data_IF_201438302989
#
_entry.id   IF_201438302989
#
_cell.length_a   1.000
_cell.length_b   1.000
_cell.length_c   1.000
_cell.angle_alpha   90.00
_cell.angle_beta   90.00
_cell.angle_gamma   90.00
#
_symmetry.space_group_name_H-M   'P 1'
#
loop_
_entity.id
_entity.type
_entity.pdbx_description
1 polymer ?
#
# COMPACT_ATOMS: atom_id res chain seq x y z
N UNK A 1 -34.52 -50.53 12.64
CA UNK A 1 -33.88 -49.66 12.97
C UNK A 1 -33.43 -48.46 12.00
N UNK A 2 -33.55 -47.27 12.57
CA UNK A 2 -33.33 -45.90 11.87
C UNK A 2 -31.71 -45.42 12.09
N UNK A 3 -31.03 -45.07 11.37
CA UNK A 3 -30.14 -44.20 11.85
C UNK A 3 -29.62 -43.16 10.44
N UNK A 4 -29.72 -42.27 10.23
CA UNK A 4 -29.81 -40.93 9.08
C UNK A 4 -28.67 -40.58 9.22
N UNK A 5 -28.33 -39.87 8.73
CA UNK A 5 -27.10 -39.00 8.17
C UNK A 5 -25.62 -38.75 8.84
N UNK A 6 -24.97 -38.75 8.66
CA UNK A 6 -23.65 -37.69 8.58
C UNK A 6 -23.58 -37.20 7.30
N UNK A 7 -24.44 -36.14 6.87
CA UNK A 7 -23.72 -35.23 6.03
C UNK A 7 -22.54 -34.26 6.15
N UNK A 8 -21.29 -34.86 6.45
CA UNK A 8 -19.92 -34.23 6.49
C UNK A 8 -20.25 -33.31 5.48
N UNK A 9 -20.25 -32.17 5.71
CA UNK A 9 -20.41 -31.31 4.57
C UNK A 9 -18.57 -31.01 4.46
N UNK A 10 -18.33 -31.02 3.05
CA UNK A 10 -16.84 -31.06 2.75
C UNK A 10 -16.49 -29.53 2.52
N UNK A 11 -15.93 -29.14 3.89
CA UNK A 11 -15.26 -27.49 4.08
C UNK A 11 -14.03 -27.25 2.92
N UNK A 12 -13.55 -26.41 2.15
CA UNK A 12 -12.49 -25.79 1.69
C UNK A 12 -12.48 -24.41 2.48
N UNK A 13 -10.93 -24.79 3.05
CA UNK A 13 -10.31 -23.73 3.89
C UNK A 13 -9.70 -22.94 2.86
N UNK A 14 -10.10 -22.05 2.23
CA UNK A 14 -9.20 -21.18 1.72
C UNK A 14 -8.79 -19.72 2.40
N UNK A 15 -7.41 -19.94 2.72
CA UNK A 15 -6.64 -18.83 3.48
C UNK A 15 -5.96 -17.85 2.07
N UNK A 16 -6.65 -16.88 1.79
CA UNK A 16 -6.05 -16.11 0.82
C UNK A 16 -5.10 -14.82 1.79
N UNK A 17 -4.02 -14.48 1.66
CA UNK A 17 -3.60 -13.17 2.46
C UNK A 17 -4.11 -11.83 1.53
N UNK A 18 -4.34 -11.48 2.73
CA UNK A 18 -5.10 -10.43 2.41
C UNK A 18 -4.92 -9.30 1.28
N UNK A 19 -5.90 -9.22 0.43
CA UNK A 19 -5.28 -8.67 -0.53
C UNK A 19 -4.44 -7.57 -1.09
N UNK A 20 -3.56 -7.44 -0.58
CA UNK A 20 -2.36 -5.77 -0.88
C UNK A 20 -2.70 -6.06 -2.36
N UNK A 21 -3.19 -4.49 -3.32
CA UNK A 21 -3.57 -4.44 -4.63
C UNK A 21 -2.07 -5.25 -5.54
N UNK A 22 -2.18 -5.07 -6.83
CA UNK A 22 -0.79 -5.09 -7.57
C UNK A 22 0.04 -4.04 -7.34
N UNK A 23 1.18 -4.22 -7.23
CA UNK A 23 2.15 -3.26 -6.97
C UNK A 23 1.96 -2.04 -8.63
N UNK A 24 2.15 -0.74 -8.00
CA UNK A 24 2.17 0.38 -9.20
C UNK A 24 3.49 0.21 -9.80
N UNK A 25 3.45 -0.43 -11.22
CA UNK A 25 4.83 -0.60 -11.88
C UNK A 25 4.88 0.44 -12.65
N UNK A 26 3.84 1.05 -13.24
CA UNK A 26 3.88 2.74 -14.40
C UNK A 26 3.80 3.66 -13.54
N UNK A 27 4.31 4.88 -13.87
CA UNK A 27 4.53 6.24 -13.15
C UNK A 27 2.86 6.41 -13.52
N UNK A 28 2.00 6.49 -14.71
CA UNK A 28 0.62 6.90 -14.84
C UNK A 28 -0.44 6.37 -13.88
N UNK A 29 0.05 5.31 -13.04
CA UNK A 29 -1.11 4.33 -12.22
C UNK A 29 -0.80 5.30 -10.89
N UNK A 30 0.26 6.02 -10.76
CA UNK A 30 -0.19 6.84 -9.51
C UNK A 30 -0.96 8.08 -9.75
N UNK A 31 -0.98 8.38 -10.68
CA UNK A 31 -2.29 9.59 -11.44
C UNK A 31 -3.58 9.16 -10.98
N UNK A 32 -3.74 7.66 -11.51
CA UNK A 32 -4.89 6.66 -11.34
C UNK A 32 -5.53 6.51 -9.81
N UNK A 33 -4.37 6.22 -8.90
CA UNK A 33 -4.75 6.09 -7.29
C UNK A 33 -4.55 7.22 -6.81
N UNK A 34 -4.52 8.38 -6.81
CA UNK A 34 -4.47 9.99 -6.55
C UNK A 34 -5.70 10.18 -5.70
N UNK A 35 -5.44 10.25 -3.96
CA UNK A 35 -6.68 10.46 -3.41
C UNK A 35 -7.02 8.98 -2.58
N UNK A 36 -6.00 7.65 -2.97
CA UNK A 36 -6.37 6.38 -2.21
C UNK A 36 -5.69 6.75 -1.41
N UNK A 37 -5.58 5.29 -0.43
CA UNK A 37 -4.35 4.93 0.70
C UNK A 37 -3.71 3.68 -0.32
N UNK A 38 -2.63 3.96 0.08
CA UNK A 38 -1.61 3.61 -0.69
C UNK A 38 -0.47 3.11 0.10
N UNK A 39 0.30 2.00 0.34
CA UNK A 39 1.69 1.45 1.32
C UNK A 39 2.52 1.52 0.31
N UNK A 40 3.76 2.26 0.62
CA UNK A 40 4.96 2.40 -0.25
C UNK A 40 5.97 2.03 0.62
N UNK A 41 6.87 1.06 0.10
CA UNK A 41 8.11 1.15 0.75
C UNK A 41 9.00 1.96 -0.52
N UNK A 42 9.61 2.46 0.58
CA UNK A 42 11.01 3.09 -0.27
C UNK A 42 12.30 3.15 0.51
N UNK A 43 13.51 3.32 -0.41
CA UNK A 43 14.62 2.90 -0.05
C UNK A 43 15.25 4.24 0.65
N UNK A 44 15.45 4.63 2.04
CA UNK A 44 16.17 6.01 2.39
C UNK A 44 17.56 6.05 1.91
N UNK A 45 18.44 7.40 1.54
CA UNK A 45 19.12 7.43 1.75
C UNK A 45 20.75 6.41 2.27
N UNK A 46 20.15 5.66 4.12
CA UNK A 46 21.38 5.13 4.51
C UNK A 46 21.10 3.74 3.58
N UNK A 47 20.52 3.47 2.80
CA UNK A 47 19.53 2.52 1.84
C UNK A 47 19.29 1.03 2.88
N UNK A 48 18.30 1.90 3.90
CA UNK A 48 17.29 0.86 4.61
C UNK A 48 15.97 1.29 3.85
N UNK A 49 15.58 0.21 3.50
CA UNK A 49 13.92 0.15 3.29
C UNK A 49 12.55 0.66 4.49
N UNK A 50 12.33 1.22 3.96
CA UNK A 50 10.94 2.03 4.53
C UNK A 50 9.21 1.65 4.21
N UNK A 51 8.51 1.48 4.94
CA UNK A 51 7.58 1.58 4.69
C UNK A 51 6.41 2.23 4.88
N UNK A 52 5.67 2.92 4.44
CA UNK A 52 4.99 4.44 4.57
C UNK A 52 3.43 3.62 4.54
N UNK A 53 2.52 3.79 5.44
CA UNK A 53 1.20 3.82 5.08
C UNK A 53 0.48 5.35 4.99
N UNK A 54 -0.02 5.72 3.65
CA UNK A 54 -0.71 6.79 3.63
C UNK A 54 -1.70 7.27 2.49
N UNK A 55 -2.29 8.36 2.26
CA UNK A 55 -3.22 8.53 1.27
C UNK A 55 -1.98 9.21 -0.22
N UNK A 56 -2.44 8.94 -1.13
CA UNK A 56 -1.43 9.69 -1.93
C UNK A 56 -2.32 10.84 -2.37
N UNK A 57 -1.58 11.86 -2.17
CA UNK A 57 -2.13 13.41 -2.02
C UNK A 57 -1.82 13.87 -3.42
N UNK A 58 -1.03 14.08 -4.01
CA UNK A 58 -0.56 14.66 -4.98
C UNK A 58 0.29 13.36 -5.85
N UNK A 59 0.55 13.90 -7.55
CA UNK A 59 1.55 13.61 -8.39
C UNK A 59 2.10 14.13 -9.22
N UNK A 60 3.34 14.40 -9.47
CA UNK A 60 4.02 15.35 -9.92
C UNK A 60 5.18 14.50 -10.47
N UNK A 61 4.85 13.83 -12.10
CA UNK A 61 5.05 13.32 -12.98
C UNK A 61 6.23 14.07 -14.74
N UNK A 62 5.45 15.73 -14.52
CA UNK A 62 5.01 16.40 -15.62
C UNK A 62 6.36 17.81 -15.43
N UNK A 63 6.74 17.40 -14.12
CA UNK A 63 7.44 18.80 -14.20
C UNK A 63 9.14 18.46 -14.83
N UNK A 64 10.09 19.69 -15.23
CA UNK A 64 11.39 19.51 -15.69
C UNK A 64 12.31 18.62 -14.94
N UNK A 65 11.94 18.16 -13.70
CA UNK A 65 12.47 17.36 -12.68
C UNK A 65 12.39 15.62 -12.65
N UNK A 66 12.39 15.24 -11.91
CA UNK A 66 12.54 14.10 -10.81
C UNK A 66 10.92 13.65 -10.21
N UNK A 67 10.29 12.69 -11.17
CA UNK A 67 8.94 11.81 -10.72
C UNK A 67 9.08 11.93 -9.39
N UNK A 68 7.90 12.50 -8.89
CA UNK A 68 8.03 12.64 -7.31
C UNK A 68 6.04 12.02 -7.07
N UNK A 69 6.11 11.64 -5.64
CA UNK A 69 4.48 11.23 -5.37
C UNK A 69 4.67 12.14 -3.95
N UNK A 70 3.39 13.00 -3.54
CA UNK A 70 3.64 13.30 -1.81
C UNK A 70 2.09 12.17 -1.49
N UNK A 71 2.99 11.42 -0.18
CA UNK A 71 1.95 10.71 0.97
C UNK A 71 1.46 11.62 2.28
N UNK A 72 0.16 11.29 2.08
CA UNK A 72 -0.05 11.61 3.80
C UNK A 72 -0.54 10.63 4.44
N UNK A 73 0.51 10.44 5.87
CA UNK A 73 0.86 9.04 6.56
C UNK A 73 -0.67 8.82 7.33
N UNK A 74 -1.19 8.07 7.38
CA UNK A 74 -2.09 7.57 8.40
C UNK A 74 -1.86 6.89 8.96
N UNK A 75 -1.47 7.39 10.22
CA UNK A 75 -0.88 6.58 11.52
C UNK A 75 -0.05 5.44 11.51
N UNK A 76 1.05 5.75 11.33
CA UNK A 76 1.88 4.50 11.40
C UNK A 76 1.82 3.22 12.68
N UNK A 77 1.58 1.81 12.37
CA UNK A 77 1.20 0.79 13.17
C UNK A 77 2.69 0.45 13.94
N UNK A 78 3.73 1.05 13.01
CA UNK A 78 5.23 0.52 13.62
C UNK A 78 5.81 1.87 14.49
N UNK A 79 5.88 1.53 16.04
CA UNK A 79 6.46 2.23 16.64
C UNK A 79 6.64 3.53 16.82
N UNK A 80 6.09 3.59 17.77
CA UNK A 80 6.45 4.01 19.54
C UNK A 80 7.00 5.79 19.11
N UNK A 81 7.38 6.56 17.57
CA UNK A 81 7.03 7.70 17.65
C UNK A 81 5.71 8.38 16.87
N UNK A 82 5.49 9.68 17.71
CA UNK A 82 4.31 10.72 17.19
C UNK A 82 4.88 11.48 15.53
N UNK A 83 3.56 10.46 15.05
CA UNK A 83 4.44 10.54 13.54
C UNK A 83 3.68 11.82 12.91
N UNK A 84 4.37 12.73 13.16
CA UNK A 84 3.65 14.14 12.95
C UNK A 84 2.76 14.20 11.06
N UNK A 85 1.81 14.50 11.04
CA UNK A 85 1.07 14.27 9.76
C UNK A 85 1.40 15.09 8.46
N UNK A 86 2.87 15.02 8.79
CA UNK A 86 3.58 15.87 7.47
C UNK A 86 3.40 15.23 6.24
N UNK A 87 2.80 15.82 5.31
CA UNK A 87 3.48 15.37 4.09
C UNK A 87 4.75 14.88 3.95
N UNK A 88 4.81 13.45 3.23
CA UNK A 88 6.04 12.88 2.65
C UNK A 88 6.30 12.78 1.45
N UNK A 89 6.92 13.35 0.91
CA UNK A 89 7.18 13.59 -0.63
C UNK A 89 8.28 12.63 -0.67
N UNK A 90 8.04 11.57 -1.62
CA UNK A 90 9.13 10.65 -1.94
C UNK A 90 9.22 10.49 -4.11
N UNK A 91 10.56 10.42 -4.26
CA UNK A 91 10.48 10.51 -5.97
C UNK A 91 10.33 8.86 -5.84
N UNK A 92 9.93 8.83 -7.16
CA UNK A 92 9.68 7.43 -7.63
C UNK A 92 10.97 6.13 -7.84
N UNK A 93 12.07 7.04 -7.77
CA UNK A 93 13.44 6.19 -7.77
C UNK A 93 13.55 5.73 -6.61
N UNK A 94 13.42 6.17 -5.66
CA UNK A 94 13.57 6.04 -4.20
C UNK A 94 12.25 4.74 -4.11
N UNK A 95 11.30 4.66 -4.76
CA UNK A 95 10.14 3.14 -4.56
C UNK A 95 10.79 2.57 -4.91
N UNK A 96 10.73 1.54 -4.05
CA UNK A 96 11.00 -0.33 -4.51
C UNK A 96 9.64 -0.48 -4.69
N UNK A 97 8.42 -0.34 -3.88
CA UNK A 97 7.22 -1.00 -4.03
C UNK A 97 5.94 0.26 -3.78
N UNK A 98 4.86 0.15 -4.71
CA UNK A 98 3.84 1.02 -3.87
C UNK A 98 2.80 0.37 -4.41
N UNK A 99 1.91 -0.24 -3.19
CA UNK A 99 0.61 -1.21 -3.36
C UNK A 99 -0.65 -0.14 -2.64
N UNK A 100 -1.46 0.13 -3.52
CA UNK A 100 -3.00 1.05 -3.32
C UNK A 100 -3.73 -0.14 -2.24
N UNK A 101 -4.22 -0.23 -1.35
CA UNK A 101 -5.49 -0.63 -0.43
C UNK A 101 -6.31 -0.52 -1.09
N UNK A 102 -7.41 -1.59 -1.03
CA UNK A 102 -8.99 -1.11 -1.42
C UNK A 102 -9.46 -0.98 0.06
N UNK A 103 -10.00 0.12 -0.33
CA UNK A 103 -11.23 0.07 1.16
C UNK A 103 -12.07 -0.81 0.88
N UNK A 104 -12.16 -1.59 1.83
CA UNK A 104 -13.45 -3.02 1.49
C UNK A 104 -14.53 -2.08 2.33
#
# INVERSE_FOLDING_TARGET
>A
AELVAETGDDFELTVASPGLGEPLKLERQYIRHSGKPMRVTYSDDAGGEKEVFGRLADVSLQDEGKPRITLLPAKSRTGGRKAEKHPLTLFLDQIVRAVPEADL
#
